data_IF_523591678305
#
_entry.id   IF_523591678305
#
_cell.length_a   1.000
_cell.length_b   1.000
_cell.length_c   1.000
_cell.angle_alpha   90.00
_cell.angle_beta   90.00
_cell.angle_gamma   90.00
#
_symmetry.space_group_name_H-M   'P 1'
#
loop_
_entity.id
_entity.type
_entity.pdbx_description
1 polymer ?
#
# COMPACT_ATOMS: atom_id res chain seq x y z
N UNK A 1 10.52 -9.21 -1.89
CA UNK A 1 10.01 -8.29 -2.16
C UNK A 1 8.51 -8.29 -3.17
N UNK A 2 8.87 -8.59 -4.15
CA UNK A 2 8.14 -8.54 -5.06
C UNK A 2 6.62 -9.35 -5.12
N UNK A 3 6.85 -10.68 -4.65
CA UNK A 3 5.81 -11.46 -4.03
C UNK A 3 4.71 -11.16 -3.40
N UNK A 4 5.41 -10.09 -2.30
CA UNK A 4 4.26 -9.28 -0.88
C UNK A 4 3.63 -8.81 -1.84
N UNK A 5 4.59 -7.33 -3.10
CA UNK A 5 3.53 -6.74 -3.53
C UNK A 5 2.16 -6.85 -4.08
N UNK A 6 2.88 -8.70 -5.05
CA UNK A 6 1.44 -8.92 -5.90
C UNK A 6 0.57 -9.14 -4.96
N UNK A 7 1.01 -10.16 -3.98
CA UNK A 7 0.13 -10.69 -2.86
C UNK A 7 -1.41 -9.84 -2.42
N UNK A 8 -0.12 -8.32 -1.93
CA UNK A 8 -1.70 -6.87 -1.73
C UNK A 8 -2.38 -6.93 -2.71
N UNK A 9 -1.96 -6.63 -3.97
CA UNK A 9 -2.42 -6.29 -5.17
C UNK A 9 -3.74 -7.32 -5.60
N UNK A 10 -3.23 -8.76 -5.47
CA UNK A 10 -4.34 -9.59 -5.44
C UNK A 10 -5.58 -9.57 -4.50
N UNK A 11 -4.86 -9.27 -3.34
CA UNK A 11 -5.56 -9.35 -2.12
C UNK A 11 -6.86 -8.47 -1.66
N UNK A 12 -6.02 -7.20 -2.44
CA UNK A 12 -7.03 -5.65 -2.10
C UNK A 12 -7.46 -5.13 -3.44
N UNK A 13 -7.43 -5.79 -4.78
CA UNK A 13 -8.18 -5.83 -5.60
C UNK A 13 -10.09 -5.57 -5.59
N UNK A 14 -10.36 -4.41 -5.77
CA UNK A 14 -10.46 -3.39 -6.99
C UNK A 14 -9.66 -2.22 -6.81
N UNK A 15 -9.22 -2.33 -5.25
CA UNK A 15 -8.65 -1.41 -4.29
C UNK A 15 -8.94 -0.96 -2.88
N UNK A 16 -7.95 -0.88 -2.19
CA UNK A 16 -8.33 -0.11 -0.82
C UNK A 16 -8.60 1.16 -0.79
N UNK A 17 -9.98 1.56 0.52
CA UNK A 17 -9.90 2.58 0.91
C UNK A 17 -8.96 3.62 1.25
N UNK A 18 -8.07 2.92 2.17
CA UNK A 18 -7.52 3.36 2.86
C UNK A 18 -6.10 2.92 3.15
N UNK A 19 -5.08 3.69 2.46
CA UNK A 19 -3.26 3.33 3.03
C UNK A 19 -3.11 3.69 4.46
N UNK A 20 -2.59 3.72 4.99
CA UNK A 20 -2.10 3.63 6.62
C UNK A 20 -0.56 3.67 6.38
N UNK A 21 -0.07 4.77 6.65
CA UNK A 21 1.56 5.54 6.58
C UNK A 21 1.87 4.96 7.92
N UNK A 22 2.57 3.94 8.45
CA UNK A 22 2.88 3.76 9.77
C UNK A 22 4.45 3.62 9.69
N UNK A 23 4.66 5.29 10.75
CA UNK A 23 6.11 5.21 11.02
C UNK A 23 6.18 5.67 12.59
N UNK A 24 7.62 5.09 12.85
CA UNK A 24 8.06 5.62 14.51
C UNK A 24 8.10 6.74 14.56
N UNK A 25 7.92 7.39 15.86
CA UNK A 25 7.99 9.18 16.63
C UNK A 25 10.15 8.90 16.35
N UNK A 26 10.22 10.11 15.94
CA UNK A 26 11.89 10.30 15.84
C UNK A 26 12.43 9.39 14.50
N UNK A 27 11.90 8.59 13.90
CA UNK A 27 12.52 7.58 12.64
C UNK A 27 11.83 8.06 11.26
N UNK A 28 12.17 8.62 10.65
CA UNK A 28 12.26 9.10 9.44
C UNK A 28 13.64 9.15 8.56
N UNK A 29 13.75 8.06 8.10
CA UNK A 29 15.22 7.94 7.40
C UNK A 29 15.43 8.08 6.14
N UNK A 30 16.41 7.85 5.57
CA UNK A 30 16.84 7.63 3.95
C UNK A 30 15.71 6.53 3.38
N UNK A 31 15.75 5.29 4.97
CA UNK A 31 15.00 3.82 4.38
C UNK A 31 13.26 4.13 4.59
N UNK A 32 13.07 4.79 5.28
CA UNK A 32 11.61 5.42 5.12
C UNK A 32 11.23 6.04 3.85
N UNK A 33 11.72 7.02 3.54
CA UNK A 33 11.99 8.02 2.02
C UNK A 33 11.67 7.22 0.98
N UNK A 34 12.90 6.12 1.02
CA UNK A 34 12.69 5.04 -0.18
C UNK A 34 11.53 4.13 -0.34
N UNK A 35 11.07 3.93 0.67
CA UNK A 35 9.50 3.27 0.44
C UNK A 35 8.18 4.25 0.37
N UNK A 36 8.50 5.47 0.59
CA UNK A 36 7.28 6.15 0.13
C UNK A 36 7.86 6.62 -1.16
N UNK A 37 8.76 6.59 -1.95
CA UNK A 37 9.27 6.79 -3.30
C UNK A 37 8.59 5.38 -4.16
N UNK A 38 8.95 4.49 -3.21
CA UNK A 38 8.39 3.03 -4.13
C UNK A 38 6.97 2.85 -4.40
N UNK A 39 6.20 3.37 -2.91
CA UNK A 39 4.73 4.06 -2.92
C UNK A 39 4.46 4.62 -3.85
N UNK A 40 5.09 5.95 -4.41
CA UNK A 40 4.98 6.84 -5.03
C UNK A 40 4.87 6.34 -6.55
N UNK A 41 6.19 5.72 -7.24
CA UNK A 41 6.54 4.47 -8.64
C UNK A 41 5.78 3.90 -8.18
N UNK A 42 4.82 2.87 -7.60
CA UNK A 42 3.85 1.65 -7.96
C UNK A 42 2.35 2.43 -7.98
N UNK A 43 2.27 3.24 -7.18
CA UNK A 43 0.32 3.92 -6.84
C UNK A 43 0.41 5.12 -7.40
N UNK A 44 1.34 5.97 -8.23
CA UNK A 44 0.83 7.12 -8.42
C UNK A 44 0.80 8.08 -7.27
N UNK A 45 1.10 9.44 -7.78
CA UNK A 45 0.68 10.74 -6.61
C UNK A 45 -0.73 10.29 -5.99
N UNK A 46 -1.86 10.26 -6.78
CA UNK A 46 -3.07 9.90 -6.49
C UNK A 46 -3.14 9.02 -4.82
N UNK A 47 -2.51 8.00 -4.32
CA UNK A 47 -2.34 6.89 -3.49
C UNK A 47 -2.62 7.81 -2.31
N UNK A 48 -1.47 9.31 -2.66
CA UNK A 48 -1.68 9.90 -1.24
C UNK A 48 -2.98 10.64 -0.79
N UNK A 49 -4.08 10.91 -1.63
CA UNK A 49 -5.65 11.22 -1.18
C UNK A 49 -5.77 10.25 -0.28
N UNK A 50 -5.52 9.13 -0.59
CA UNK A 50 -6.06 7.97 0.06
C UNK A 50 -5.25 7.49 1.17
N UNK A 51 -4.34 8.01 1.57
CA UNK A 51 -3.47 7.85 2.67
C UNK A 51 -3.57 9.00 4.24
N UNK A 52 -3.11 8.16 4.90
CA UNK A 52 -2.80 8.91 6.25
C UNK A 52 -1.80 8.47 6.94
N UNK A 53 -1.03 9.22 7.77
CA UNK A 53 0.54 8.88 8.56
C UNK A 53 0.19 8.73 9.89
N UNK A 54 0.45 7.51 10.70
CA UNK A 54 0.00 7.13 11.63
C UNK A 54 1.78 6.90 12.33
N UNK A 55 1.85 8.00 13.62
CA UNK A 55 3.02 7.60 13.88
C UNK A 55 2.83 6.53 15.15
N UNK A 56 3.63 5.77 15.67
CA UNK A 56 3.83 4.37 16.86
C UNK A 56 4.64 5.21 17.83
N UNK A 57 4.18 4.85 19.05
CA UNK A 57 5.60 5.07 19.76
C UNK A 57 5.29 6.58 20.05
N UNK A 58 4.30 7.01 20.58
CA UNK A 58 3.71 8.12 20.78
C UNK A 58 4.50 8.51 22.48
N UNK A 59 4.72 8.02 23.27
CA UNK A 59 5.51 7.49 24.62
C UNK A 59 7.22 8.34 24.38
N UNK A 60 7.50 8.44 23.30
CA UNK A 60 8.59 8.63 22.95
C UNK A 60 9.19 10.24 22.09
N UNK A 61 7.61 11.05 22.71
CA UNK A 61 7.89 12.14 22.21
C UNK A 61 8.17 12.73 23.48
N UNK A 62 8.71 14.30 23.38
CA UNK A 62 8.91 15.24 24.86
C UNK A 62 8.15 15.29 25.21
N UNK A 63 8.41 15.28 26.60
CA UNK A 63 7.02 16.05 27.80
C UNK A 63 6.81 17.17 27.45
N UNK A 64 5.10 17.18 27.01
CA UNK A 64 4.39 18.32 26.37
C UNK A 64 4.47 18.41 25.03
N UNK A 65 5.79 17.74 23.99
CA UNK A 65 5.89 18.04 22.84
C UNK A 65 4.14 17.09 22.55
N UNK A 66 3.53 17.42 21.37
CA UNK A 66 2.81 17.04 20.64
C UNK A 66 2.86 16.85 19.74
N UNK A 67 2.24 15.88 18.69
CA UNK A 67 2.73 15.28 17.19
C UNK A 67 2.77 16.41 16.33
N UNK A 68 1.99 17.67 16.70
CA UNK A 68 2.25 18.64 15.31
C UNK A 68 3.45 19.26 15.67
N UNK A 69 4.10 19.53 16.77
CA UNK A 69 5.11 20.10 17.01
C UNK A 69 5.90 19.09 16.47
N UNK A 70 6.61 18.17 16.82
CA UNK A 70 7.26 17.03 16.32
C UNK A 70 7.54 16.91 14.17
N UNK A 71 6.01 17.45 13.97
CA UNK A 71 6.02 17.32 12.38
C UNK A 71 6.09 18.90 12.01
N UNK A 72 6.41 19.77 12.59
CA UNK A 72 6.82 21.39 12.37
C UNK A 72 7.94 21.27 12.87
N UNK A 73 9.10 20.58 13.48
CA UNK A 73 10.11 20.37 13.43
C UNK A 73 11.40 19.61 12.56
N UNK A 74 10.33 18.70 11.56
CA UNK A 74 11.13 17.66 10.87
C UNK A 74 10.41 17.88 9.23
N UNK A 75 11.09 18.82 8.37
CA UNK A 75 10.47 19.21 7.13
C UNK A 75 10.33 17.90 5.74
N UNK A 76 11.27 17.12 6.46
CA UNK A 76 10.71 15.70 5.52
C UNK A 76 9.50 15.41 6.13
N UNK A 77 9.32 14.87 7.15
CA UNK A 77 7.61 14.35 7.87
C UNK A 77 7.01 15.44 7.32
N UNK A 78 6.76 17.00 7.90
CA UNK A 78 5.76 17.91 7.18
C UNK A 78 5.99 17.72 5.51
N UNK A 79 6.59 17.67 4.51
CA UNK A 79 6.22 17.10 3.38
C UNK A 79 5.25 15.72 3.35
N UNK A 80 5.48 15.12 3.83
CA UNK A 80 4.84 13.99 3.55
C UNK A 80 3.69 13.85 4.30
N UNK A 81 3.47 14.41 5.57
CA UNK A 81 2.00 14.80 5.79
C UNK A 81 1.31 15.43 5.20
N UNK A 82 2.11 16.72 4.38
CA UNK A 82 1.22 17.75 3.44
C UNK A 82 0.68 16.81 2.13
N UNK A 83 1.45 15.96 1.68
CA UNK A 83 0.99 14.83 0.66
C UNK A 83 -0.28 13.81 1.01
N UNK A 84 -0.31 13.97 2.26
CA UNK A 84 -1.77 12.82 2.70
C UNK A 84 -2.60 14.29 3.39
N UNK A 85 -2.26 15.32 2.70
CA UNK A 85 -3.77 16.61 2.67
C UNK A 85 -4.08 16.65 4.64
N UNK A 86 -2.31 16.46 5.55
CA UNK A 86 -2.30 17.12 6.27
C UNK A 86 -3.02 16.22 7.48
N UNK A 87 -3.08 14.69 7.17
CA UNK A 87 -3.82 13.72 8.02
C UNK A 87 -2.62 13.17 8.30
N UNK A 88 -2.58 13.23 9.97
CA UNK A 88 -1.79 12.17 10.89
C UNK A 88 -2.61 11.86 11.81
N UNK A 89 -1.62 10.64 12.88
CA UNK A 89 -2.21 10.60 13.98
C UNK A 89 -0.88 9.93 14.64
N UNK A 90 -1.37 10.12 16.32
CA UNK A 90 -0.16 9.24 17.02
C UNK A 90 -0.93 7.98 17.99
N UNK A 91 -0.20 6.66 18.08
CA UNK A 91 -0.87 6.17 19.36
C UNK A 91 0.61 5.86 19.81
N UNK A 92 -0.05 5.54 21.39
CA UNK A 92 1.04 5.88 22.44
C UNK A 92 0.82 4.01 22.77
N UNK A 93 2.46 3.03 22.68
CA UNK A 93 1.94 2.17 22.53
C UNK A 93 2.09 1.65 24.44
N UNK A 94 2.66 2.68 24.93
CA UNK A 94 2.68 2.33 26.64
C UNK A 94 1.71 2.39 27.04
N UNK A 95 0.46 3.11 27.34
CA UNK A 95 -0.69 3.07 27.59
C UNK A 95 -1.51 2.54 27.44
N UNK A 96 -1.76 1.46 26.12
CA UNK A 96 -2.58 0.25 25.80
C UNK A 96 -3.80 -0.09 26.81
N UNK A 97 -3.65 -0.60 27.90
CA UNK A 97 -4.11 -1.29 28.75
C UNK A 97 -4.91 -0.03 30.14
N UNK A 98 -3.97 1.25 29.95
CA UNK A 98 -4.37 2.24 30.83
C UNK A 98 -5.58 3.30 30.49
N UNK A 99 -6.41 3.62 31.15
CA UNK A 99 -6.98 4.79 30.62
C UNK A 99 -6.55 5.86 31.50
N UNK A 100 -5.31 6.39 30.65
CA UNK A 100 -5.34 7.66 31.38
C UNK A 100 -6.48 8.79 31.24
N UNK A 101 -6.29 9.39 32.30
CA UNK A 101 -7.11 10.74 32.43
C UNK A 101 -6.84 12.06 31.52
N UNK A 102 -5.86 12.15 30.89
CA UNK A 102 -5.42 12.61 29.94
C UNK A 102 -5.85 12.02 28.62
N UNK A 103 -6.60 12.78 27.95
CA UNK A 103 -7.36 12.45 26.52
C UNK A 103 -6.35 12.34 25.34
N UNK A 104 -5.36 13.19 25.04
CA UNK A 104 -4.05 12.83 24.70
C UNK A 104 -3.20 11.93 24.43
N UNK A 105 -2.87 10.86 26.08
CA UNK A 105 -2.16 9.75 25.91
C UNK A 105 -3.50 8.60 26.07
N UNK A 106 -4.83 8.72 25.95
CA UNK A 106 -5.41 7.36 25.65
C UNK A 106 -5.74 7.13 24.65
N UNK A 107 -5.53 5.59 24.70
CA UNK A 107 -5.94 5.34 23.36
C UNK A 107 -7.06 5.19 22.43
N UNK A 108 -8.15 5.09 23.59
CA UNK A 108 -9.55 4.66 22.89
C UNK A 108 -9.69 6.32 22.16
N UNK A 109 -9.11 7.37 22.73
CA UNK A 109 -9.69 8.39 21.46
C UNK A 109 -8.80 8.59 20.68
N UNK A 110 -7.32 8.47 20.62
CA UNK A 110 -6.49 8.03 19.60
C UNK A 110 -6.85 7.72 18.86
N UNK A 111 -7.67 5.89 18.52
CA UNK A 111 -7.89 5.23 17.99
C UNK A 111 -9.40 5.75 16.98
N UNK A 112 -10.34 6.36 18.00
CA UNK A 112 -11.62 7.06 17.78
C UNK A 112 -11.10 8.12 16.83
N UNK A 113 -10.27 9.04 17.01
CA UNK A 113 -9.86 10.24 16.42
C UNK A 113 -9.41 9.80 14.52
N UNK A 114 -8.47 8.45 14.59
CA UNK A 114 -7.83 8.03 13.33
C UNK A 114 -9.17 7.68 12.82
N UNK A 115 -10.28 6.61 13.39
CA UNK A 115 -11.39 6.20 12.72
C UNK A 115 -12.32 7.33 12.38
N UNK A 116 -12.26 8.59 12.64
CA UNK A 116 -13.13 9.56 12.62
C UNK A 116 -12.54 9.89 11.36
N UNK A 117 -11.37 9.91 10.84
CA UNK A 117 -10.45 10.38 9.83
C UNK A 117 -10.26 9.47 8.26
N UNK A 118 -10.77 8.05 8.79
CA UNK A 118 -10.70 7.49 7.96
C UNK A 118 -12.20 7.50 7.12
N UNK A 119 -13.38 7.54 8.36
CA UNK A 119 -14.64 7.91 7.60
C UNK A 119 -14.69 9.46 6.92
N UNK A 120 -14.05 10.28 7.24
CA UNK A 120 -14.01 11.52 6.81
C UNK A 120 -13.32 11.43 5.05
N UNK A 121 -12.34 10.29 5.21
CA UNK A 121 -11.32 10.28 3.58
C UNK A 121 -12.54 9.14 3.10
N UNK A 122 -13.22 8.29 3.10
CA UNK A 122 -13.83 7.73 2.48
C UNK A 122 -15.23 8.61 1.98
N UNK A 123 -15.79 9.55 2.63
CA UNK A 123 -16.81 10.25 2.53
C UNK A 123 -16.34 11.01 1.57
N UNK A 124 -15.16 11.73 1.65
CA UNK A 124 -14.71 13.08 1.11
C UNK A 124 -14.15 12.21 -0.65
N UNK A 125 -14.27 11.28 -0.32
CA UNK A 125 -13.55 10.58 -2.13
C UNK A 125 -14.87 9.97 -2.44
N UNK A 126 -16.04 10.19 -2.32
CA UNK A 126 -17.25 9.70 -2.43
C UNK A 126 -17.66 8.43 -2.36
N UNK A 127 -16.97 7.28 -1.29
CA UNK A 127 -17.16 5.90 -1.31
C UNK A 127 -16.17 5.05 -1.88
N UNK A 128 -15.59 6.24 -2.88
CA UNK A 128 -14.16 5.47 -3.52
C UNK A 128 -13.59 4.68 -2.94
N UNK A 129 -12.85 3.95 -3.35
CA UNK A 129 -11.48 2.97 -3.05
C UNK A 129 -10.10 3.58 -4.36
N UNK A 130 -8.99 3.80 -3.91
CA UNK A 130 -8.18 4.00 -4.54
C UNK A 130 -7.76 2.83 -5.76
N UNK A 131 -7.72 3.05 -6.80
CA UNK A 131 -7.76 2.22 -7.87
C UNK A 131 -6.72 2.77 -9.18
N UNK A 132 -6.45 1.58 -9.91
CA UNK A 132 -5.23 1.71 -11.19
C UNK A 132 -5.21 0.88 -12.16
N UNK A 133 -5.06 0.95 -13.27
CA UNK A 133 -4.48 0.00 -14.15
C UNK A 133 -4.85 -1.69 -14.15
N UNK A 134 -3.28 -1.88 -13.40
CA UNK A 134 -3.08 -3.03 -12.70
C UNK A 134 -4.16 -3.58 -11.74
N UNK A 135 -4.59 -2.89 -10.45
CA UNK A 135 -5.71 -3.57 -9.36
C UNK A 135 -7.20 -3.54 -10.53
N UNK A 136 -7.42 -2.59 -11.50
CA UNK A 136 -8.54 -3.16 -12.48
C UNK A 136 -8.18 -4.43 -13.30
N UNK A 137 -7.23 -4.66 -13.66
CA UNK A 137 -6.93 -6.34 -14.86
C UNK A 137 -7.03 -7.33 -13.65
N UNK A 138 -6.26 -6.94 -12.23
CA UNK A 138 -6.46 -8.10 -11.28
C UNK A 138 -7.54 -8.45 -11.07
N UNK A 139 -8.68 -7.61 -10.56
CA UNK A 139 -9.75 -7.77 -10.24
C UNK A 139 -11.10 -8.42 -11.09
N UNK A 140 -10.34 -7.63 -12.98
CA UNK A 140 -10.94 -9.00 -13.75
C UNK A 140 -10.45 -10.20 -13.86
N UNK A 141 -9.34 -10.45 -13.32
CA UNK A 141 -8.93 -11.78 -13.77
C UNK A 141 -9.46 -12.88 -12.89
N UNK A 142 -9.47 -11.83 -11.40
CA UNK A 142 -10.46 -12.62 -10.33
C UNK A 142 -12.00 -12.81 -10.69
N UNK A 143 -12.26 -11.74 -11.71
CA UNK A 143 -13.70 -12.34 -11.65
C UNK A 143 -14.20 -13.56 -12.80
N UNK A 144 -12.57 -13.18 -13.43
CA UNK A 144 -12.79 -14.26 -15.06
C UNK A 144 -13.16 -15.52 -14.32
N UNK A 145 -11.75 -15.99 -13.27
CA UNK A 145 -11.40 -17.03 -12.57
C UNK A 145 -12.74 -17.77 -11.71
N UNK A 146 -13.33 -16.89 -10.97
CA UNK A 146 -14.67 -16.91 -10.29
C UNK A 146 -15.45 -17.65 -11.56
N UNK A 147 -16.09 -17.02 -12.22
CA UNK A 147 -16.74 -17.85 -13.63
C UNK A 147 -16.20 -18.66 -13.65
N UNK A 148 -15.24 -18.95 -13.93
CA UNK A 148 -14.52 -20.29 -14.30
C UNK A 148 -14.69 -21.45 -13.30
N UNK A 149 -14.61 -21.36 -12.42
CA UNK A 149 -15.02 -22.08 -11.25
C UNK A 149 -16.10 -22.53 -11.05
N UNK A 150 -17.30 -21.79 -11.19
CA UNK A 150 -18.76 -22.05 -10.93
C UNK A 150 -19.04 -22.97 -12.32
N UNK A 151 -17.96 -22.72 -13.35
CA UNK A 151 -18.43 -23.28 -14.44
C UNK A 151 -18.19 -24.89 -14.41
N UNK A 152 -16.79 -25.11 -13.80
CA UNK A 152 -16.73 -26.88 -13.92
C UNK A 152 -17.61 -27.69 -12.81
N UNK A 153 -19.07 -27.45 -12.61
CA UNK A 153 -19.82 -27.98 -11.64
C UNK A 153 -20.05 -28.31 -10.71
N UNK A 154 -18.83 -28.41 -9.79
CA UNK A 154 -18.65 -28.17 -8.69
C UNK A 154 -19.33 -27.10 -7.74
N UNK A 155 -20.43 -27.60 -6.82
CA UNK A 155 -20.92 -26.58 -6.04
C UNK A 155 -19.90 -26.38 -4.82
N UNK A 156 -19.53 -25.17 -5.09
CA UNK A 156 -19.20 -24.67 -4.05
C UNK A 156 -19.44 -23.34 -3.35
N UNK A 157 -19.36 -22.37 -2.36
CA UNK A 157 -19.58 -21.55 -1.41
C UNK A 157 -18.99 -20.56 -1.51
N UNK A 158 -19.53 -19.27 -2.48
CA UNK A 158 -19.15 -18.47 -2.91
C UNK A 158 -17.38 -17.71 -2.44
N UNK A 159 -17.45 -18.24 -0.49
CA UNK A 159 -16.22 -17.31 -0.17
C UNK A 159 -14.93 -18.45 -0.56
N UNK A 160 -15.40 -19.55 -0.70
CA UNK A 160 -13.99 -20.86 -1.42
C UNK A 160 -13.79 -20.24 -2.17
N UNK A 161 -15.07 -19.98 -3.44
CA UNK A 161 -14.38 -19.48 -4.92
C UNK A 161 -13.82 -18.36 -4.64
N UNK A 162 -14.13 -17.58 -4.15
CA UNK A 162 -13.62 -16.10 -4.29
C UNK A 162 -12.25 -16.25 -3.38
N UNK A 163 -11.62 -17.44 -2.63
CA UNK A 163 -10.30 -17.38 -2.16
C UNK A 163 -10.12 -18.23 -3.17
N UNK A 164 -10.22 -19.15 -3.90
CA UNK A 164 -9.60 -20.08 -4.76
C UNK A 164 -9.20 -19.40 -6.02
N UNK A 165 -9.84 -18.29 -6.26
CA UNK A 165 -9.70 -17.29 -7.59
C UNK A 165 -8.71 -16.34 -7.08
N UNK A 166 -8.65 -16.10 -5.94
CA UNK A 166 -7.54 -15.08 -5.50
C UNK A 166 -6.18 -15.76 -5.65
N UNK A 167 -5.77 -17.40 -4.89
CA UNK A 167 -4.93 -18.06 -5.09
C UNK A 167 -4.37 -18.41 -6.43
N UNK A 168 -5.33 -18.65 -7.39
CA UNK A 168 -4.98 -19.09 -8.72
C UNK A 168 -4.70 -17.65 -9.71
N UNK A 169 -5.16 -16.75 -9.03
CA UNK A 169 -4.44 -15.16 -9.91
C UNK A 169 -3.25 -14.77 -9.47
N UNK A 170 -3.27 -15.06 -7.85
CA UNK A 170 -1.68 -14.84 -7.44
C UNK A 170 -0.51 -16.07 -8.11
N UNK A 171 -0.67 -16.95 -7.95
CA UNK A 171 -0.22 -17.92 -8.69
C UNK A 171 0.07 -17.58 -10.17
N UNK A 172 -0.59 -17.30 -10.86
CA UNK A 172 -0.79 -17.20 -12.27
C UNK A 172 0.24 -15.69 -12.61
N UNK A 173 0.07 -14.60 -11.59
CA UNK A 173 0.84 -13.12 -11.58
C UNK A 173 2.44 -13.49 -11.85
N UNK A 174 2.33 -14.47 -10.56
CA UNK A 174 3.91 -15.07 -10.32
C UNK A 174 4.42 -16.02 -11.17
N UNK A 175 3.78 -16.34 -12.03
CA UNK A 175 4.59 -17.37 -13.31
C UNK A 175 5.12 -16.33 -14.20
N UNK A 176 3.82 -15.43 -14.56
CA UNK A 176 4.31 -14.57 -15.32
C UNK A 176 5.31 -13.61 -15.20
N UNK A 177 5.36 -13.24 -13.75
CA UNK A 177 6.43 -12.50 -13.57
C UNK A 177 8.02 -13.33 -13.58
N UNK A 178 7.83 -14.51 -13.08
CA UNK A 178 9.12 -15.47 -13.19
C UNK A 178 9.61 -15.78 -14.76
N UNK A 179 8.63 -15.43 -15.96
CA UNK A 179 8.82 -15.45 -17.01
C UNK A 179 9.71 -14.51 -17.73
N UNK A 180 8.81 -13.16 -17.11
CA UNK A 180 9.48 -11.62 -18.17
C UNK A 180 10.68 -11.69 -17.80
N UNK A 181 10.94 -11.71 -15.72
CA UNK A 181 12.34 -12.04 -15.45
C UNK A 181 13.74 -12.82 -16.17
N UNK A 182 13.33 -13.66 -16.70
CA UNK A 182 13.74 -14.95 -17.09
C UNK A 182 14.08 -14.41 -18.39
N UNK A 183 13.58 -13.99 -19.38
CA UNK A 183 13.21 -13.53 -20.69
C UNK A 183 14.43 -12.32 -20.77
N UNK A 184 14.07 -11.07 -19.53
CA UNK A 184 15.32 -10.11 -19.33
C UNK A 184 16.82 -10.50 -19.15
N UNK A 185 16.68 -11.77 -18.73
CA UNK A 185 18.39 -12.20 -18.33
C UNK A 185 18.74 -12.61 -19.46
N UNK A 186 18.07 -13.58 -20.15
CA UNK A 186 18.62 -13.96 -21.59
C UNK A 186 19.15 -12.77 -22.48
N UNK A 187 18.40 -11.76 -22.48
CA UNK A 187 18.44 -10.50 -23.63
C UNK A 187 20.00 -9.89 -23.12
N UNK A 188 20.14 -9.59 -21.52
CA UNK A 188 21.27 -8.80 -20.95
C UNK A 188 22.45 -9.72 -21.57
N UNK A 189 22.79 -10.98 -21.31
CA UNK A 189 23.74 -12.11 -21.37
C UNK A 189 24.02 -11.88 -23.10
N UNK A 190 23.16 -11.60 -23.80
CA UNK A 190 23.24 -11.25 -25.42
C UNK A 190 23.54 -10.43 -26.23
N UNK A 191 22.91 -9.00 -25.44
CA UNK A 191 23.07 -7.44 -26.00
C UNK A 191 24.61 -7.14 -24.94
N UNK A 192 24.79 -7.55 -23.89
CA UNK A 192 26.10 -6.53 -23.15
C UNK A 192 25.78 -5.52 -22.60
N UNK A 193 24.46 -5.00 -22.79
CA UNK A 193 23.96 -3.70 -22.07
C UNK A 193 23.76 -3.88 -20.57
N UNK A 194 24.60 -4.24 -19.46
CA UNK A 194 24.34 -3.86 -18.18
C UNK A 194 24.03 -2.85 -17.92
N UNK A 195 23.74 -1.92 -18.41
CA UNK A 195 22.66 -0.69 -17.90
C UNK A 195 21.44 -1.31 -17.73
N UNK A 196 20.98 -1.31 -16.31
CA UNK A 196 20.57 -0.61 -15.20
C UNK A 196 20.03 -1.51 -13.98
N UNK A 197 20.88 -1.19 -12.74
CA UNK A 197 20.27 -2.12 -11.76
C UNK A 197 19.39 -0.88 -10.85
N UNK A 198 19.45 -0.20 -10.95
CA UNK A 198 18.25 0.81 -10.56
C UNK A 198 17.19 1.19 -11.83
N UNK A 199 17.52 1.22 -13.24
CA UNK A 199 16.50 1.26 -14.37
C UNK A 199 15.98 -0.16 -14.43
N UNK A 200 16.57 -1.42 -13.82
CA UNK A 200 15.41 -2.66 -14.25
C UNK A 200 14.35 -2.79 -12.73
N UNK A 201 14.38 -1.81 -11.80
CA UNK A 201 13.52 -1.38 -10.82
C UNK A 201 12.68 -0.39 -11.46
N UNK A 202 13.05 0.44 -11.70
CA UNK A 202 12.11 1.68 -12.83
C UNK A 202 11.78 1.33 -14.16
N UNK A 203 12.25 0.89 -14.80
CA UNK A 203 11.97 -0.28 -15.89
C UNK A 203 10.66 -1.84 -15.34
N UNK A 204 10.85 -2.21 -13.88
CA UNK A 204 10.20 -3.08 -13.75
C UNK A 204 8.78 -2.52 -13.26
N UNK A 205 8.78 -1.15 -13.13
CA UNK A 205 7.47 -0.43 -12.41
C UNK A 205 6.79 -0.04 -13.79
N UNK A 206 7.62 0.65 -14.95
CA UNK A 206 7.00 0.87 -15.86
C UNK A 206 7.36 -0.06 -17.09
N UNK A 207 7.54 -1.23 -17.31
CA UNK A 207 7.67 -2.52 -17.83
C UNK A 207 6.16 -3.00 -17.03
N UNK A 208 6.38 -2.68 -15.62
CA UNK A 208 4.76 -3.26 -14.92
C UNK A 208 3.53 -2.46 -15.51
N UNK A 209 3.65 -1.35 -16.00
CA UNK A 209 2.70 -0.43 -16.46
C UNK A 209 2.67 -0.15 -17.82
N UNK A 210 3.83 -0.73 -18.43
CA UNK A 210 4.07 -1.12 -20.15
C UNK A 210 3.44 -2.24 -20.35
N UNK A 211 3.97 -3.08 -19.63
CA UNK A 211 3.34 -4.49 -19.91
C UNK A 211 1.85 -4.75 -19.96
N UNK A 212 1.53 -4.36 -18.73
CA UNK A 212 -0.26 -4.00 -18.82
C UNK A 212 -0.88 -3.79 -19.95
N UNK A 213 -0.35 -2.50 -20.69
CA UNK A 213 -0.74 -1.81 -21.81
C UNK A 213 -0.83 -2.67 -23.29
N UNK A 214 0.21 -3.76 -22.74
CA UNK A 214 0.46 -4.24 -24.21
C UNK A 214 0.21 -5.81 -24.37
N UNK A 215 -0.18 -6.29 -23.53
CA UNK A 215 -1.12 -7.68 -23.30
C UNK A 215 -2.36 -7.19 -23.05
N UNK A 216 -3.16 -6.29 -23.28
CA UNK A 216 -4.69 -6.22 -23.14
C UNK A 216 -4.40 -4.94 -23.97
#
# INVERSE_FOLDING_TARGET
>A
MKSAILRCITEFAPGPHVFLIVLKVERYTEQEQAVIAKMHEYFSDEVFQFATVLFTHGDQLREEQTIENFICDNKLVMELVKKCGGRCHVIDNKYWKNNPEEEYRNNQVQVEKLLKTIDQMVKANNGAYYTNEMLQKVEESKKREEQRIRQSGVQMLDELIRKLSKENVFKELLAQMATITYVALIKALFTGEASVTNSIIVAAGNAISGWFRSLF
#
